data_IF_041687873785
#
_entry.id   IF_041687873785
#
_cell.length_a   1.000
_cell.length_b   1.000
_cell.length_c   1.000
_cell.angle_alpha   90.00
_cell.angle_beta   90.00
_cell.angle_gamma   90.00
#
_symmetry.space_group_name_H-M   'P 1'
#
loop_
_entity.id
_entity.type
_entity.pdbx_description
1 polymer ?
#
# COMPACT_ATOMS: atom_id res chain seq x y z
N UNK A 1 30.89 21.47 26.79
CA UNK A 1 30.49 21.02 25.53
C UNK A 1 28.90 21.71 25.73
N UNK A 2 28.36 22.56 25.33
CA UNK A 2 26.83 23.06 25.05
C UNK A 2 26.10 22.43 23.98
N UNK A 3 25.69 21.11 24.59
CA UNK A 3 24.84 20.73 23.25
C UNK A 3 23.53 21.74 23.24
N UNK A 4 23.22 22.68 22.01
CA UNK A 4 22.43 23.41 21.70
C UNK A 4 21.01 22.48 21.49
N UNK A 5 20.12 21.88 21.99
CA UNK A 5 19.05 21.00 21.28
C UNK A 5 18.09 22.34 20.62
N UNK A 6 17.90 22.00 19.37
CA UNK A 6 16.84 22.81 18.64
C UNK A 6 16.16 21.73 17.96
N UNK A 7 14.88 21.99 17.78
CA UNK A 7 14.17 21.89 16.95
C UNK A 7 13.24 20.31 17.07
N UNK A 8 12.03 20.21 17.89
CA UNK A 8 10.95 19.20 17.62
C UNK A 8 10.65 19.15 15.59
N UNK A 9 10.94 17.99 15.19
CA UNK A 9 10.21 17.64 14.29
C UNK A 9 11.19 18.27 13.07
N UNK A 10 12.37 17.86 12.66
CA UNK A 10 12.73 18.36 11.52
C UNK A 10 12.95 17.52 10.06
N UNK A 11 11.51 16.80 9.89
CA UNK A 11 11.01 16.24 8.54
C UNK A 11 9.89 16.45 8.39
N UNK A 12 9.14 16.90 6.86
CA UNK A 12 7.74 17.58 6.41
C UNK A 12 7.14 15.82 6.34
N UNK A 13 6.79 15.47 7.67
CA UNK A 13 5.89 13.89 7.93
C UNK A 13 4.50 14.61 7.38
N UNK A 14 4.18 15.41 7.07
CA UNK A 14 2.60 16.04 5.97
C UNK A 14 2.82 15.56 4.39
N UNK A 15 3.78 15.88 4.31
CA UNK A 15 4.38 15.35 2.77
C UNK A 15 3.87 14.24 2.80
N UNK A 16 4.56 13.11 3.75
CA UNK A 16 4.88 11.62 3.82
C UNK A 16 3.79 11.08 3.54
N UNK A 17 2.84 11.41 4.87
CA UNK A 17 1.16 11.43 5.43
C UNK A 17 0.04 11.55 3.72
N UNK A 18 0.76 12.90 3.93
CA UNK A 18 -0.51 13.28 2.60
C UNK A 18 -0.23 12.25 1.25
N UNK A 19 1.05 12.08 1.41
CA UNK A 19 1.32 10.69 -0.10
C UNK A 19 0.66 9.54 0.31
N UNK A 20 0.96 8.84 1.54
CA UNK A 20 -0.14 7.74 1.82
C UNK A 20 -1.58 7.70 1.62
N UNK A 21 -2.32 9.38 2.53
CA UNK A 21 -3.56 9.11 1.73
C UNK A 21 -3.71 9.46 0.66
N UNK A 22 -3.16 9.73 0.00
CA UNK A 22 -3.38 9.56 -2.04
C UNK A 22 -3.69 8.01 -2.35
N UNK A 23 -2.58 7.26 -2.06
CA UNK A 23 -2.75 6.05 -2.11
C UNK A 23 -3.87 4.69 -1.28
N UNK A 24 -3.98 5.45 -0.08
CA UNK A 24 -5.34 4.94 0.35
C UNK A 24 -6.38 5.17 0.01
N UNK A 25 -6.93 6.53 -0.70
CA UNK A 25 -8.01 6.54 -1.08
C UNK A 25 -8.29 5.65 -2.45
N UNK A 26 -6.98 6.04 -3.17
CA UNK A 26 -6.71 4.96 -4.68
C UNK A 26 -7.06 3.48 -4.25
N UNK A 27 -6.56 2.52 -2.92
CA UNK A 27 -7.22 1.55 -2.84
C UNK A 27 -8.54 1.09 -2.59
N UNK A 28 -8.90 2.37 -1.91
CA UNK A 28 -10.45 1.99 -1.53
C UNK A 28 -11.40 2.20 -2.13
N UNK A 29 -11.08 3.15 -3.22
CA UNK A 29 -11.36 3.62 -4.65
C UNK A 29 -11.43 1.62 -5.63
N UNK A 30 -10.42 1.29 -5.22
CA UNK A 30 -10.36 -0.24 -6.47
C UNK A 30 -10.92 -0.87 -5.50
N UNK A 31 -11.38 -1.11 -4.08
CA UNK A 31 -11.76 -1.84 -3.37
C UNK A 31 -13.63 -2.09 -3.32
N UNK A 32 -13.61 -0.66 -3.37
CA UNK A 32 -15.59 -0.39 -4.04
C UNK A 32 -15.40 -0.52 -5.68
N UNK A 33 -14.35 -0.72 -6.62
CA UNK A 33 -14.76 -1.10 -7.55
C UNK A 33 -15.10 -2.18 -7.78
N UNK A 34 -14.11 -3.43 -6.85
CA UNK A 34 -14.19 -4.95 -7.14
C UNK A 34 -15.68 -5.27 -6.26
N UNK A 35 -15.94 -4.66 -5.17
CA UNK A 35 -17.08 -4.71 -4.53
C UNK A 35 -18.21 -4.63 -5.20
N UNK A 36 -18.54 -3.62 -6.23
CA UNK A 36 -19.75 -3.37 -7.02
C UNK A 36 -19.44 -4.10 -8.21
N UNK A 37 -18.57 -4.46 -8.91
CA UNK A 37 -18.50 -5.72 -9.96
C UNK A 37 -18.63 -6.85 -9.65
N UNK A 38 -18.17 -7.26 -8.43
CA UNK A 38 -19.12 -8.68 -7.66
C UNK A 38 -20.45 -8.46 -7.51
N UNK A 39 -21.12 -7.13 -7.11
CA UNK A 39 -22.32 -7.47 -6.86
C UNK A 39 -23.24 -7.54 -8.29
N UNK A 40 -22.50 -6.85 -9.58
CA UNK A 40 -22.74 -6.86 -10.58
C UNK A 40 -23.52 -8.51 -11.44
N UNK A 41 -22.02 -9.19 -11.02
CA UNK A 41 -21.30 -10.48 -11.65
C UNK A 41 -22.58 -11.35 -10.96
N UNK A 42 -22.71 -11.02 -9.17
CA UNK A 42 -23.65 -12.08 -8.76
C UNK A 42 -25.07 -11.51 -9.19
N UNK A 43 -25.14 -10.95 -10.45
CA UNK A 43 -26.52 -10.75 -10.78
C UNK A 43 -27.72 -10.09 -9.60
N UNK A 44 -26.84 -9.00 -8.71
CA UNK A 44 -27.43 -7.71 -8.08
C UNK A 44 -28.10 -6.48 -9.01
N UNK A 45 -28.88 -6.86 -10.00
CA UNK A 45 -30.29 -6.84 -10.76
C UNK A 45 -30.45 -7.21 -12.46
N UNK A 46 -31.51 -7.01 -12.68
CA UNK A 46 -32.29 -7.64 -13.70
C UNK A 46 -31.78 -7.82 -14.81
N UNK A 47 -31.25 -8.47 -15.49
CA UNK A 47 -31.66 -9.44 -16.47
C UNK A 47 -30.85 -10.39 -17.32
N UNK A 48 -31.36 -11.86 -17.20
CA UNK A 48 -30.92 -13.01 -18.17
C UNK A 48 -29.07 -13.20 -18.43
N UNK A 49 -29.16 -14.59 -18.49
CA UNK A 49 -27.96 -15.59 -18.45
C UNK A 49 -27.32 -15.62 -20.10
N UNK A 50 -26.05 -16.92 -20.21
CA UNK A 50 -26.01 -18.39 -20.06
C UNK A 50 -24.47 -18.66 -20.00
N UNK A 51 -24.24 -19.61 -19.16
CA UNK A 51 -22.87 -20.56 -20.19
C UNK A 51 -23.05 -22.38 -18.82
N UNK A 52 -23.70 -23.03 -19.33
CA UNK A 52 -24.44 -24.04 -18.64
C UNK A 52 -24.15 -25.39 -17.72
N UNK A 53 -22.55 -25.12 -16.48
CA UNK A 53 -23.09 -26.00 -15.88
C UNK A 53 -22.79 -25.85 -14.13
N UNK A 54 -23.39 -26.77 -13.31
CA UNK A 54 -23.20 -25.85 -12.36
C UNK A 54 -21.95 -26.17 -11.01
N UNK A 55 -21.47 -25.51 -10.55
CA UNK A 55 -20.17 -25.26 -9.43
C UNK A 55 -20.28 -25.91 -8.29
N UNK A 56 -19.54 -27.11 -8.46
CA UNK A 56 -19.71 -28.26 -7.27
C UNK A 56 -18.76 -27.71 -6.21
N UNK A 57 -19.37 -27.10 -4.60
CA UNK A 57 -18.25 -26.56 -4.16
C UNK A 57 -18.26 -27.70 -2.41
N UNK A 58 -16.98 -28.87 -2.01
CA UNK A 58 -17.37 -29.75 -1.28
C UNK A 58 -18.36 -30.71 -1.23
N UNK A 59 -18.72 -31.60 -2.83
CA UNK A 59 -19.88 -32.17 -2.86
C UNK A 59 -21.04 -31.25 -2.98
N UNK A 60 -21.43 -30.36 -2.89
CA UNK A 60 -22.32 -29.47 -2.89
C UNK A 60 -22.76 -28.30 -3.81
N UNK A 61 -23.75 -28.24 -4.44
CA UNK A 61 -24.12 -28.05 -5.81
C UNK A 61 -24.32 -26.32 -5.53
N UNK A 62 -23.54 -25.21 -6.02
CA UNK A 62 -23.48 -24.08 -5.29
C UNK A 62 -24.44 -23.18 -5.91
N UNK A 63 -25.74 -22.69 -5.40
CA UNK A 63 -26.94 -22.31 -5.87
C UNK A 63 -26.74 -20.41 -5.92
N UNK A 64 -27.35 -19.71 -6.84
CA UNK A 64 -27.58 -18.36 -6.91
C UNK A 64 -28.32 -17.96 -6.04
N UNK A 65 -28.52 -16.94 -4.63
CA UNK A 65 -29.50 -16.77 -4.02
C UNK A 65 -30.45 -15.76 -4.74
N UNK A 66 -30.79 -15.70 -5.71
CA UNK A 66 -31.73 -14.65 -6.55
C UNK A 66 -32.44 -15.67 -7.33
N UNK A 67 -32.19 -16.79 -7.94
CA UNK A 67 -32.71 -17.45 -8.71
C UNK A 67 -32.98 -18.71 -8.70
N UNK A 68 -32.49 -19.02 -7.00
CA UNK A 68 -32.38 -20.46 -6.61
C UNK A 68 -31.66 -21.27 -7.53
N UNK A 69 -31.14 -20.79 -8.95
CA UNK A 69 -30.55 -21.49 -9.84
C UNK A 69 -28.75 -22.04 -9.59
N UNK A 70 -28.36 -23.61 -9.89
CA UNK A 70 -27.22 -23.49 -9.83
C UNK A 70 -26.23 -22.42 -10.46
N UNK A 71 -25.03 -21.91 -9.62
CA UNK A 71 -24.08 -20.95 -10.02
C UNK A 71 -23.19 -21.25 -10.90
N UNK A 72 -22.90 -20.93 -12.08
CA UNK A 72 -22.14 -21.83 -13.48
C UNK A 72 -20.96 -21.25 -13.62
N UNK A 73 -19.83 -22.33 -13.67
CA UNK A 73 -18.65 -22.09 -14.09
C UNK A 73 -17.95 -21.28 -14.25
N UNK A 74 -18.62 -20.48 -15.78
CA UNK A 74 -18.67 -19.37 -16.36
C UNK A 74 -18.75 -18.28 -14.98
N UNK A 75 -19.89 -18.00 -14.73
CA UNK A 75 -20.15 -17.22 -13.94
C UNK A 75 -19.06 -17.25 -12.44
N UNK A 76 -18.57 -18.06 -11.91
CA UNK A 76 -17.72 -18.09 -11.21
C UNK A 76 -16.37 -17.56 -12.16
N UNK A 77 -15.46 -18.37 -13.12
CA UNK A 77 -14.56 -17.83 -13.51
C UNK A 77 -14.76 -15.93 -13.83
N UNK A 78 -15.88 -15.56 -14.02
CA UNK A 78 -15.88 -14.05 -14.83
C UNK A 78 -15.62 -13.21 -13.06
N UNK A 79 -16.19 -13.96 -12.04
CA UNK A 79 -15.73 -13.33 -10.77
C UNK A 79 -14.66 -13.57 -10.47
N UNK A 80 -13.86 -14.56 -10.34
CA UNK A 80 -12.14 -14.66 -10.39
C UNK A 80 -11.51 -13.80 -11.67
N UNK A 81 -11.48 -13.86 -12.48
CA UNK A 81 -11.30 -12.73 -13.85
C UNK A 81 -11.49 -11.41 -13.38
N UNK A 82 -12.90 -11.01 -12.68
CA UNK A 82 -12.72 -9.51 -12.38
C UNK A 82 -12.35 -9.24 -10.67
N UNK A 83 -11.74 -10.04 -10.13
CA UNK A 83 -11.10 -9.59 -8.76
C UNK A 83 -9.60 -9.51 -9.54
N UNK A 84 -8.98 -10.40 -10.00
CA UNK A 84 -7.68 -10.81 -10.64
C UNK A 84 -7.30 -9.47 -11.72
N UNK A 85 -8.46 -9.37 -12.17
CA UNK A 85 -7.38 -7.96 -12.90
C UNK A 85 -7.85 -7.03 -12.43
N UNK A 86 -8.65 -6.56 -11.51
CA UNK A 86 -8.80 -4.95 -10.76
C UNK A 86 -7.68 -5.20 -9.66
N UNK A 87 -7.09 -6.48 -9.15
CA UNK A 87 -6.35 -6.57 -8.23
C UNK A 87 -4.73 -6.87 -8.83
N UNK A 88 -4.81 -7.07 -10.10
CA UNK A 88 -3.27 -7.34 -10.96
C UNK A 88 -3.10 -5.86 -11.43
N UNK A 89 -3.96 -5.31 -12.25
CA UNK A 89 -3.54 -4.06 -13.26
C UNK A 89 -3.01 -3.00 -12.24
N UNK A 90 -3.90 -3.31 -11.03
CA UNK A 90 -3.41 -2.26 -9.75
C UNK A 90 -2.35 -2.48 -8.91
N UNK A 91 -2.77 -3.68 -8.89
CA UNK A 91 -0.48 -4.01 -8.28
C UNK A 91 0.61 -3.74 -8.70
N UNK A 92 0.43 -3.89 -9.79
CA UNK A 92 1.89 -3.51 -10.91
C UNK A 92 1.98 -1.90 -10.77
N UNK A 93 0.97 -0.92 -11.01
CA UNK A 93 0.91 0.36 -11.17
C UNK A 93 0.97 1.01 -9.85
N UNK A 94 0.51 0.37 -8.61
CA UNK A 94 0.69 0.76 -7.24
C UNK A 94 2.18 0.33 -6.84
N UNK A 95 2.52 -0.89 -6.99
CA UNK A 95 3.82 -1.21 -6.50
C UNK A 95 4.88 -0.16 -7.23
N UNK A 96 5.09 0.33 -8.66
CA UNK A 96 5.78 1.21 -8.72
C UNK A 96 5.66 2.51 -8.63
N UNK A 97 4.12 3.05 -8.89
CA UNK A 97 3.98 4.86 -8.68
C UNK A 97 4.24 4.99 -7.00
N UNK A 98 4.02 3.85 -6.36
CA UNK A 98 3.75 4.68 -4.05
C UNK A 98 5.26 4.45 -4.25
N UNK A 99 6.18 3.11 -4.47
CA UNK A 99 7.55 3.30 -4.53
C UNK A 99 8.37 4.60 -4.93
N UNK A 100 7.98 4.66 -6.21
CA UNK A 100 9.20 5.65 -6.80
C UNK A 100 8.55 7.00 -6.37
N UNK A 101 7.22 7.82 -6.38
CA UNK A 101 6.48 8.56 -5.85
C UNK A 101 7.42 8.50 -4.39
N UNK A 102 7.34 8.23 -3.16
CA UNK A 102 7.62 7.92 -2.35
C UNK A 102 9.37 8.04 -1.83
N UNK A 103 10.23 7.43 -2.78
CA UNK A 103 11.56 7.48 -3.01
C UNK A 103 11.64 8.81 -3.09
N UNK A 104 11.44 9.46 -4.43
CA UNK A 104 11.73 10.65 -4.76
C UNK A 104 11.35 11.74 -3.84
N UNK A 105 9.74 11.71 -3.40
CA UNK A 105 9.59 12.41 -2.38
C UNK A 105 10.66 12.63 -0.51
N UNK A 106 11.06 11.23 -0.32
CA UNK A 106 12.02 11.29 0.58
C UNK A 106 13.59 12.19 -0.12
N UNK A 107 13.61 12.10 -1.45
CA UNK A 107 15.15 13.12 -2.16
C UNK A 107 14.40 14.21 -1.83
N UNK A 108 13.63 14.86 -2.55
CA UNK A 108 13.07 16.08 -2.31
C UNK A 108 12.89 16.56 -1.33
N UNK A 109 12.43 16.21 0.16
CA UNK A 109 12.57 16.11 1.73
C UNK A 109 13.71 16.64 1.92
N UNK A 110 14.82 15.96 1.54
CA UNK A 110 16.15 15.66 2.04
C UNK A 110 16.94 17.11 1.94
N UNK A 111 16.19 18.02 0.33
CA UNK A 111 17.04 19.18 0.13
C UNK A 111 16.49 20.12 0.66
N UNK A 112 15.11 20.43 1.04
CA UNK A 112 14.72 21.13 2.04
C UNK A 112 15.52 22.03 3.13
N UNK A 113 15.41 23.09 3.37
CA UNK A 113 16.01 24.06 3.86
C UNK A 113 15.61 23.73 5.35
N UNK A 114 16.48 24.23 6.26
CA UNK A 114 16.04 23.73 7.71
C UNK A 114 14.96 24.85 8.21
N UNK A 115 14.48 25.82 7.70
CA UNK A 115 12.91 26.49 8.17
C UNK A 115 11.83 25.87 7.13
N UNK A 116 11.78 24.91 6.01
CA UNK A 116 10.90 24.64 5.45
C UNK A 116 10.87 23.20 6.30
N UNK A 117 11.96 22.15 6.32
CA UNK A 117 11.73 21.24 7.31
C UNK A 117 10.66 21.13 8.73
N UNK A 118 11.36 22.51 9.40
CA UNK A 118 10.39 23.16 10.25
C UNK A 118 8.64 23.73 10.12
N UNK A 119 8.84 23.82 8.85
CA UNK A 119 6.78 24.36 9.05
C UNK A 119 6.14 23.23 8.13
N UNK A 120 6.84 21.45 8.20
CA UNK A 120 6.14 20.90 7.97
C UNK A 120 5.30 21.08 6.57
N UNK A 121 6.33 20.97 5.34
CA UNK A 121 5.99 21.20 4.47
C UNK A 121 4.92 20.18 3.54
N UNK A 122 4.10 20.99 3.04
CA UNK A 122 2.92 19.92 2.43
C UNK A 122 3.36 19.02 0.85
N UNK A 123 2.63 17.97 0.36
CA UNK A 123 2.95 17.27 -0.58
C UNK A 123 2.50 18.40 -1.47
N UNK A 124 1.74 19.06 -1.93
CA UNK A 124 1.42 19.62 -3.13
C UNK A 124 2.21 21.06 -3.35
N UNK A 125 3.57 21.03 -2.81
CA UNK A 125 4.76 21.72 -2.99
C UNK A 125 5.95 21.24 -3.90
N UNK A 126 5.63 19.17 -4.05
CA UNK A 126 6.20 18.86 -5.06
C UNK A 126 5.93 18.25 -5.60
N UNK A 127 6.70 18.45 -6.82
CA UNK A 127 6.49 17.85 -8.27
C UNK A 127 6.81 16.34 -8.65
N UNK A 128 6.28 15.22 -7.94
CA UNK A 128 6.28 14.14 -8.36
C UNK A 128 6.03 13.28 -9.74
N UNK A 129 5.14 14.10 -10.60
CA UNK A 129 4.93 13.61 -11.71
C UNK A 129 6.05 12.92 -12.11
N UNK A 130 7.25 13.22 -12.81
CA UNK A 130 8.26 12.50 -13.39
C UNK A 130 9.18 12.39 -12.61
N UNK A 131 9.73 11.78 -11.81
CA UNK A 131 10.79 11.37 -10.55
C UNK A 131 11.95 11.49 -11.73
N UNK A 132 12.88 12.03 -10.79
CA UNK A 132 13.94 11.96 -11.82
C UNK A 132 15.35 12.26 -10.53
N UNK A 133 15.69 10.64 -10.43
CA UNK A 133 16.38 10.34 -9.77
C UNK A 133 18.16 10.68 -10.07
N UNK A 134 18.49 10.84 -11.24
CA UNK A 134 19.50 11.32 -11.82
C UNK A 134 19.71 12.66 -10.92
N UNK A 135 19.33 13.44 -10.87
CA UNK A 135 19.57 14.80 -9.64
C UNK A 135 20.05 14.58 -8.55
N UNK A 136 19.72 13.27 -7.77
CA UNK A 136 20.11 13.58 -6.32
C UNK A 136 21.39 12.33 -6.67
N UNK A 137 22.09 11.95 -8.04
CA UNK A 137 23.39 11.25 -8.26
C UNK A 137 22.89 9.76 -8.01
N UNK A 138 22.23 9.15 -8.03
CA UNK A 138 21.85 8.12 -7.64
C UNK A 138 22.14 7.06 -8.37
N UNK A 139 22.52 6.07 -8.40
CA UNK A 139 24.23 5.05 -8.69
C UNK A 139 23.36 3.98 -9.11
N UNK A 140 23.45 3.20 -10.64
CA UNK A 140 22.89 1.99 -10.27
C UNK A 140 22.54 0.94 -9.82
N UNK A 141 23.51 0.99 -8.53
CA UNK A 141 23.22 0.09 -7.47
C UNK A 141 21.86 0.67 -6.33
N UNK A 142 21.81 1.77 -6.44
CA UNK A 142 20.48 2.61 -6.01
C UNK A 142 19.35 1.98 -6.68
N UNK A 143 19.67 2.19 -8.09
CA UNK A 143 18.41 1.84 -8.70
C UNK A 143 17.69 0.57 -8.68
N UNK A 144 18.57 -0.92 -8.53
CA UNK A 144 18.61 -1.83 -8.06
C UNK A 144 17.95 -1.92 -6.50
N UNK A 145 18.33 -1.28 -5.91
CA UNK A 145 18.36 -1.27 -4.53
C UNK A 145 16.55 -1.35 -4.58
N UNK A 146 16.07 0.03 -5.30
CA UNK A 146 15.50 0.36 -5.41
C UNK A 146 14.06 -0.46 -6.12
N UNK A 147 14.52 -1.12 -7.12
CA UNK A 147 13.81 -2.23 -7.77
C UNK A 147 13.19 -3.40 -7.29
N UNK A 148 14.23 -3.99 -6.25
CA UNK A 148 14.53 -5.13 -4.97
C UNK A 148 13.12 -4.40 -3.94
N UNK A 149 13.55 -3.19 -3.71
CA UNK A 149 12.34 -2.64 -2.28
C UNK A 149 10.68 -3.02 -3.48
N UNK A 150 10.45 -2.69 -4.72
CA UNK A 150 9.67 -2.82 -5.65
C UNK A 150 9.11 -3.46 -5.69
N UNK A 151 9.97 -5.04 -5.60
CA UNK A 151 9.69 -6.35 -5.53
C UNK A 151 8.93 -7.09 -4.60
N UNK A 152 9.92 -6.13 -3.28
CA UNK A 152 9.50 -6.73 -1.91
C UNK A 152 7.84 -5.97 -1.36
N UNK A 153 7.61 -4.93 -1.88
CA UNK A 153 6.41 -4.26 -1.88
C UNK A 153 5.09 -4.82 -2.70
N UNK A 154 5.84 -5.06 -3.37
CA UNK A 154 4.91 -6.42 -4.56
C UNK A 154 3.77 -7.51 -3.97
N UNK A 155 4.78 -7.92 -2.91
CA UNK A 155 4.90 -9.35 -2.07
C UNK A 155 3.62 -9.31 -1.26
N UNK A 156 3.88 -7.54 -0.32
CA UNK A 156 2.97 -7.27 0.44
C UNK A 156 1.57 -6.87 -0.26
N UNK A 157 1.62 -6.13 -1.28
CA UNK A 157 0.38 -5.87 -1.64
C UNK A 157 -0.34 -7.19 -2.34
N UNK A 158 0.59 -8.25 -2.82
CA UNK A 158 0.19 -9.44 -3.53
C UNK A 158 -0.60 -10.19 -2.43
N UNK A 159 -0.26 -10.15 -1.30
CA UNK A 159 -0.77 -10.88 0.36
C UNK A 159 -1.48 -10.19 0.22
N UNK A 160 -2.69 -9.19 0.44
CA UNK A 160 -3.30 -8.15 0.50
C UNK A 160 -4.37 -8.29 0.20
N UNK A 161 -4.20 -8.33 -1.71
CA UNK A 161 -4.91 -8.73 -2.64
C UNK A 161 -5.66 -9.75 -2.33
N UNK A 162 -4.54 -11.31 -2.12
CA UNK A 162 -5.08 -12.38 -1.80
C UNK A 162 -6.04 -13.01 -1.07
N UNK A 163 -5.80 -12.41 0.17
CA UNK A 163 -6.41 -12.20 1.54
C UNK A 163 -7.87 -11.53 0.92
N UNK A 164 -7.89 -10.24 0.43
CA UNK A 164 -9.23 -9.46 -0.26
C UNK A 164 -10.23 -11.01 -1.09
N UNK A 165 -9.24 -11.11 -1.92
CA UNK A 165 -10.35 -12.45 -2.71
C UNK A 165 -10.14 -13.45 -1.74
N UNK A 166 -9.88 -13.90 -0.85
CA UNK A 166 -10.07 -15.18 -0.08
C UNK A 166 -11.52 -14.55 0.63
N UNK A 167 -11.29 -13.99 1.22
CA UNK A 167 -12.29 -12.92 2.30
C UNK A 167 -13.90 -12.42 1.50
N UNK A 168 -13.49 -12.31 0.05
CA UNK A 168 -14.89 -12.14 -0.90
C UNK A 168 -15.86 -13.66 -0.82
N UNK A 169 -14.75 -14.58 -1.55
CA UNK A 169 -14.61 -15.39 -1.80
C UNK A 169 -15.78 -16.50 -0.61
N UNK A 170 -15.08 -16.09 0.85
CA UNK A 170 -15.61 -16.89 1.91
C UNK A 170 -17.31 -16.52 1.83
N UNK A 171 -17.49 -14.83 1.96
CA UNK A 171 -18.71 -14.04 2.42
C UNK A 171 -19.71 -15.19 0.82
N UNK A 172 -19.13 -15.34 -0.10
CA UNK A 172 -20.10 -15.69 -1.03
C UNK A 172 -20.38 -16.46 -0.91
N UNK A 173 -19.47 -18.13 -0.41
CA UNK A 173 -19.91 -19.41 -0.35
C UNK A 173 -20.23 -19.48 0.55
N UNK A 174 -20.39 -19.20 1.94
CA UNK A 174 -21.05 -19.50 3.01
C UNK A 174 -21.96 -18.78 3.03
N UNK A 175 -22.77 -17.41 2.85
CA UNK A 175 -23.87 -17.09 2.40
C UNK A 175 -24.73 -17.74 1.42
N UNK A 176 -24.01 -18.46 0.21
CA UNK A 176 -24.74 -19.71 -0.35
C UNK A 176 -25.12 -20.54 0.18
N UNK A 177 -24.27 -21.49 1.34
CA UNK A 177 -24.11 -22.48 2.13
C UNK A 177 -25.54 -22.37 3.31
N UNK A 178 -25.53 -21.24 3.58
CA UNK A 178 -26.56 -20.37 4.64
C UNK A 178 -28.19 -20.37 3.97
N UNK A 179 -28.33 -20.53 2.76
CA UNK A 179 -29.30 -20.17 2.18
C UNK A 179 -29.65 -18.47 2.47
N UNK A 180 -28.85 -17.56 2.65
CA UNK A 180 -29.00 -15.74 2.77
C UNK A 180 -29.84 -15.45 1.81
N UNK A 181 -30.10 -14.53 1.74
CA UNK A 181 -30.88 -14.13 0.76
C UNK A 181 -29.86 -12.73 0.06
N UNK A 182 -30.04 -12.16 -1.01
CA UNK A 182 -29.08 -11.33 -1.89
C UNK A 182 -28.59 -10.32 -1.26
N UNK A 183 -29.45 -9.52 -0.33
CA UNK A 183 -29.60 -8.42 0.34
C UNK A 183 -28.56 -8.93 1.77
N UNK A 184 -28.66 -10.02 2.33
CA UNK A 184 -27.84 -10.26 3.36
C UNK A 184 -26.55 -10.53 2.64
N UNK A 185 -26.11 -10.90 1.51
CA UNK A 185 -24.73 -11.19 1.20
C UNK A 185 -23.92 -10.12 0.27
N UNK A 186 -24.72 -9.11 0.06
CA UNK A 186 -24.40 -7.92 0.11
C UNK A 186 -24.05 -6.86 0.94
N UNK A 187 -24.96 -7.06 1.88
CA UNK A 187 -24.90 -6.31 3.53
C UNK A 187 -23.24 -7.15 4.22
N UNK A 188 -23.24 -8.01 3.94
CA UNK A 188 -21.66 -8.94 4.54
C UNK A 188 -20.66 -8.47 3.47
N UNK A 189 -20.76 -8.22 1.70
CA UNK A 189 -19.71 -7.71 1.31
C UNK A 189 -19.58 -6.33 2.01
N UNK A 190 -20.44 -5.43 1.32
CA UNK A 190 -20.33 -3.81 2.03
C UNK A 190 -19.64 -3.82 3.57
N UNK A 191 -20.02 -4.72 4.54
CA UNK A 191 -19.34 -4.82 6.00
C UNK A 191 -17.95 -4.97 5.86
N UNK A 192 -17.52 -6.02 5.07
CA UNK A 192 -16.47 -6.36 4.97
C UNK A 192 -15.60 -5.30 4.67
N UNK A 193 -15.80 -4.28 3.57
CA UNK A 193 -15.06 -2.98 3.07
C UNK A 193 -13.82 -2.60 3.95
N UNK A 194 -14.65 -2.41 5.58
CA UNK A 194 -14.08 -1.97 6.41
C UNK A 194 -12.66 -2.50 6.70
N UNK A 195 -12.45 -3.85 6.70
CA UNK A 195 -11.56 -4.80 7.08
C UNK A 195 -10.70 -4.78 6.03
N UNK A 196 -11.30 -5.14 4.41
CA UNK A 196 -10.65 -4.84 3.71
C UNK A 196 -9.63 -3.56 3.38
N UNK A 197 -10.14 -2.39 3.67
CA UNK A 197 -9.66 -1.10 3.82
C UNK A 197 -8.52 -1.21 4.43
N UNK A 198 -8.54 -1.85 5.77
CA UNK A 198 -7.73 -1.46 6.50
C UNK A 198 -6.56 -2.48 6.52
N UNK A 199 -6.47 -3.85 6.06
CA UNK A 199 -5.79 -4.23 5.47
C UNK A 199 -4.60 -3.65 4.09
N UNK A 200 -5.17 -2.73 3.21
CA UNK A 200 -4.82 -1.77 2.30
C UNK A 200 -3.98 -0.89 3.04
N UNK A 201 -4.75 -0.10 3.68
CA UNK A 201 -4.56 0.95 4.62
C UNK A 201 -2.58 0.83 5.34
N UNK A 202 -2.47 -0.32 5.78
CA UNK A 202 -1.46 -1.00 6.78
C UNK A 202 -0.34 -1.14 5.91
N UNK A 203 -0.56 -1.76 4.63
CA UNK A 203 0.76 -1.36 3.43
C UNK A 203 0.88 -0.24 3.30
N UNK A 204 0.00 0.19 2.75
CA UNK A 204 0.39 1.99 1.72
C UNK A 204 1.13 2.77 3.18
N UNK A 205 0.48 3.16 3.85
CA UNK A 205 0.97 3.32 5.41
C UNK A 205 2.69 2.89 5.27
N UNK A 206 2.72 1.75 5.82
CA UNK A 206 4.15 1.49 5.77
C UNK A 206 4.85 1.30 5.24
N UNK A 207 4.46 1.02 4.15
CA UNK A 207 5.89 0.84 3.03
C UNK A 207 5.94 2.44 1.98
N UNK A 208 4.82 3.08 1.91
CA UNK A 208 5.19 4.65 1.71
C UNK A 208 6.23 5.41 2.63
N UNK A 209 5.99 5.22 4.05
CA UNK A 209 6.81 5.90 5.30
C UNK A 209 8.23 5.19 4.94
N UNK A 210 8.32 4.18 4.55
CA UNK A 210 9.53 3.22 4.48
C UNK A 210 10.16 3.43 3.25
N UNK A 211 9.69 3.49 2.20
CA UNK A 211 10.27 4.22 0.61
C UNK A 211 10.74 5.40 0.86
N UNK A 212 10.07 6.47 1.54
CA UNK A 212 10.08 7.90 1.75
C UNK A 212 11.39 8.24 2.82
N UNK A 213 11.69 7.22 3.59
CA UNK A 213 13.14 7.41 4.53
C UNK A 213 14.03 7.03 3.88
N UNK A 214 13.78 5.40 2.63
CA UNK A 214 14.59 5.15 1.94
C UNK A 214 15.45 6.17 1.15
N UNK A 215 14.71 6.96 0.48
CA UNK A 215 14.90 8.07 -0.51
C UNK A 215 15.50 9.17 -0.21
N UNK A 216 15.06 9.12 1.15
CA UNK A 216 15.95 10.54 2.19
C UNK A 216 17.52 9.82 2.74
N UNK A 217 17.48 8.72 3.24
CA UNK A 217 18.80 8.39 3.76
C UNK A 217 19.49 8.18 2.27
N UNK A 218 19.20 7.47 1.15
CA UNK A 218 20.12 7.79 -0.01
C UNK A 218 20.96 8.76 -0.43
N UNK A 219 19.83 10.00 -0.55
CA UNK A 219 20.01 11.56 -1.17
C UNK A 219 20.62 12.13 0.13
N UNK A 220 21.10 11.91 1.18
CA UNK A 220 21.89 12.12 2.49
C UNK A 220 23.62 11.34 2.04
N UNK A 221 23.17 10.31 1.58
CA UNK A 221 24.48 9.40 1.77
C UNK A 221 25.18 10.01 0.41
N UNK A 222 24.59 9.87 -0.35
CA UNK A 222 25.38 11.12 -1.77
C UNK A 222 25.31 12.09 -2.52
N UNK A 223 25.04 13.13 -1.21
CA UNK A 223 25.24 14.43 -0.95
C UNK A 223 26.46 14.57 0.01
N UNK A 224 26.60 13.93 0.66
CA UNK A 224 27.68 14.20 1.61
C UNK A 224 28.99 13.28 1.46
N UNK A 225 30.25 14.28 1.32
CA UNK A 225 31.61 13.64 1.19
C UNK A 225 31.86 12.28 0.96
N UNK A 226 32.75 11.39 0.85
CA UNK A 226 32.77 10.06 1.02
C UNK A 226 34.00 9.89 2.21
N UNK A 227 34.47 10.44 2.89
CA UNK A 227 35.29 11.03 3.65
C UNK A 227 34.66 11.10 5.13
N UNK A 228 33.50 11.67 5.40
CA UNK A 228 32.33 12.26 6.40
C UNK A 228 31.61 10.91 6.69
N UNK A 229 31.75 10.49 8.06
CA UNK A 229 30.63 9.96 8.95
C UNK A 229 29.24 10.56 8.98
N UNK A 230 28.50 9.44 8.30
CA UNK A 230 26.88 10.53 8.79
C UNK A 230 26.13 9.92 9.92
N UNK A 231 26.08 10.76 11.14
CA UNK A 231 25.38 10.60 12.40
C UNK A 231 23.43 11.10 12.21
N UNK A 232 23.11 9.83 12.40
CA UNK A 232 21.78 10.27 11.88
C UNK A 232 20.95 10.03 13.18
N UNK A 233 19.88 10.95 13.94
CA UNK A 233 19.13 10.82 15.01
C UNK A 233 17.96 10.46 15.08
N UNK A 234 17.21 9.63 15.36
CA UNK A 234 15.91 8.87 15.18
C UNK A 234 15.02 10.07 15.82
N UNK A 235 14.10 10.16 15.19
CA UNK A 235 12.60 10.75 15.62
C UNK A 235 11.85 9.90 14.75
N UNK A 236 10.83 10.04 16.22
CA UNK A 236 9.71 8.97 15.60
C UNK A 236 8.83 10.42 14.68
N UNK A 237 7.63 9.78 14.36
CA UNK A 237 6.36 10.57 13.99
C UNK A 237 5.41 11.65 15.08
N UNK A 238 4.94 12.74 14.94
CA UNK A 238 4.05 13.04 16.06
C UNK A 238 3.23 12.35 16.80
N UNK A 239 2.81 11.32 16.23
CA UNK A 239 1.33 10.71 16.54
C UNK A 239 1.96 9.41 16.64
N UNK A 240 3.22 9.19 17.36
CA UNK A 240 3.76 7.76 18.05
C UNK A 240 3.35 7.19 19.38
N UNK A 241 3.22 5.74 19.54
CA UNK A 241 2.83 5.24 20.50
C UNK A 241 4.11 5.32 21.31
N UNK A 242 3.69 5.33 22.76
CA UNK A 242 4.87 5.67 23.78
C UNK A 242 6.00 4.38 23.60
N UNK A 243 5.64 3.38 22.79
CA UNK A 243 7.00 2.41 22.84
C UNK A 243 7.67 2.52 21.62
N UNK A 244 6.78 3.00 20.71
CA UNK A 244 7.60 3.50 19.25
C UNK A 244 8.74 4.58 19.73
N UNK A 245 8.07 5.00 19.99
CA UNK A 245 9.19 6.52 20.90
C UNK A 245 10.39 6.16 21.22
N UNK A 246 10.63 5.15 22.45
CA UNK A 246 11.46 4.99 23.78
C UNK A 246 12.28 3.75 22.47
N UNK A 247 12.14 3.59 21.20
CA UNK A 247 12.89 2.25 20.36
C UNK A 247 13.73 3.40 19.02
N UNK A 248 12.95 4.25 18.82
CA UNK A 248 13.48 5.61 18.24
C UNK A 248 14.25 7.04 18.55
N UNK A 249 13.63 7.35 19.55
CA UNK A 249 13.73 8.95 19.64
C UNK A 249 15.33 9.17 20.45
N UNK A 250 16.28 9.75 19.56
CA UNK A 250 17.42 10.46 20.37
C UNK A 250 18.04 8.74 20.22
N UNK A 251 17.88 7.57 19.49
CA UNK A 251 18.87 6.93 19.52
C UNK A 251 20.10 7.47 17.97
N UNK A 252 21.10 7.07 17.75
CA UNK A 252 22.02 7.82 17.12
C UNK A 252 22.23 6.38 16.15
N UNK A 253 22.44 6.73 14.95
CA UNK A 253 23.09 5.38 13.97
C UNK A 253 24.16 6.10 13.11
N UNK A 254 24.78 4.76 12.74
CA UNK A 254 25.98 5.45 11.72
C UNK A 254 25.36 5.42 10.46
N UNK A 255 25.15 6.19 9.24
CA UNK A 255 24.50 5.91 7.71
C UNK A 255 26.21 5.26 7.33
N UNK A 256 25.93 3.97 6.35
CA UNK A 256 26.45 4.01 5.93
C UNK A 256 26.74 3.17 4.37
N UNK A 257 27.68 3.63 3.37
CA UNK A 257 27.30 3.09 2.00
C UNK A 257 26.77 1.40 1.59
N UNK A 258 27.89 0.81 2.57
CA UNK A 258 27.28 -0.64 2.43
C UNK A 258 27.60 -1.12 3.94
N UNK A 259 27.08 -2.50 4.08
CA UNK A 259 26.44 -3.27 5.24
C UNK A 259 28.01 -3.75 5.92
N UNK A 260 28.56 -3.77 7.35
CA UNK A 260 29.56 -3.76 7.82
C UNK A 260 29.81 -4.93 7.57
N UNK A 261 31.31 -5.29 7.73
CA UNK A 261 31.69 -6.58 7.28
C UNK A 261 31.00 -7.41 8.84
N UNK A 262 31.11 -6.79 9.88
CA UNK A 262 30.36 -8.12 10.75
C UNK A 262 28.84 -7.45 11.37
N UNK A 263 27.61 -8.46 10.98
CA UNK A 263 26.73 -7.83 11.06
C UNK A 263 26.33 -8.70 12.36
#
# INVERSE_FOLDING_TARGET
MKIKLHKIELSPWKAVNQLGKKYEKYTHEITRIVLSEISRLLGLRMSKAHEDAPLIFKGKIMYNPKSGQPIKVKEWKRLEEAIIKYLHVERDYLQKKMVEDSFFLGSLIQRLDDEQKKINYPLNKFDLTEPDFTEFNYTDYDMDLMEAYKEGTGIYIQNVSDRARGKIQSIIVEGAKAHRSKGEIYQDLWDSEVDLNRDWDRVVVTETAMAANNGLLISELRSTPEEEDIFMKGISAPDRCPACGRLVDGKVVVLVSEPPDEG
#
